data_IF_914099943792
#
_entry.id   IF_914099943792
#
_cell.length_a   1.000
_cell.length_b   1.000
_cell.length_c   1.000
_cell.angle_alpha   90.00
_cell.angle_beta   90.00
_cell.angle_gamma   90.00
#
_symmetry.space_group_name_H-M   'P 1'
#
loop_
_entity.id
_entity.type
_entity.pdbx_description
1 polymer ?
#
# COMPACT_ATOMS: atom_id res chain seq x y z
N UNK A 1 -30.21 -4.81 34.64
CA UNK A 1 -28.73 -4.66 34.19
C UNK A 1 -27.92 -5.97 33.98
N UNK A 2 -27.89 -6.82 33.34
CA UNK A 2 -27.43 -7.57 32.98
C UNK A 2 -27.05 -7.41 31.40
N UNK A 3 -28.32 -7.27 30.74
CA UNK A 3 -28.22 -7.05 29.35
C UNK A 3 -27.63 -6.17 28.83
N UNK A 4 -27.60 -4.57 29.14
CA UNK A 4 -27.09 -3.70 28.98
C UNK A 4 -25.24 -3.77 28.91
N UNK A 5 -24.95 -4.82 30.12
CA UNK A 5 -23.88 -4.60 30.58
C UNK A 5 -23.16 -5.94 29.59
N UNK A 6 -23.56 -6.97 28.82
CA UNK A 6 -23.36 -7.68 27.98
C UNK A 6 -23.38 -7.07 27.01
N UNK A 7 -24.25 -6.57 25.93
CA UNK A 7 -23.95 -5.68 24.77
C UNK A 7 -23.11 -4.82 25.13
N UNK A 8 -22.34 -4.22 26.04
CA UNK A 8 -21.11 -3.43 26.02
C UNK A 8 -20.23 -4.14 26.38
N UNK A 9 -20.12 -4.84 26.78
CA UNK A 9 -18.76 -6.43 27.21
C UNK A 9 -18.31 -6.77 25.82
N UNK A 10 -19.60 -7.35 24.79
CA UNK A 10 -19.79 -7.56 23.44
C UNK A 10 -18.88 -6.52 22.51
N UNK A 11 -19.20 -5.68 22.41
CA UNK A 11 -18.81 -4.33 21.80
C UNK A 11 -17.30 -3.97 22.38
N UNK A 12 -16.78 -4.29 23.40
CA UNK A 12 -15.43 -3.60 23.85
C UNK A 12 -14.35 -5.10 23.56
N UNK A 13 -14.87 -6.57 23.97
CA UNK A 13 -14.21 -7.42 22.95
C UNK A 13 -14.16 -7.47 21.94
N UNK A 14 -15.13 -7.23 20.92
CA UNK A 14 -15.01 -7.30 19.46
C UNK A 14 -14.49 -5.70 19.21
N UNK A 15 -14.22 -4.71 20.35
CA UNK A 15 -13.32 -3.72 19.48
C UNK A 15 -11.67 -4.22 20.08
N UNK A 16 -11.69 -4.75 20.79
CA UNK A 16 -9.85 -5.09 21.49
C UNK A 16 -9.76 -5.98 20.60
N UNK A 17 -10.65 -7.55 20.38
CA UNK A 17 -9.73 -7.70 19.16
C UNK A 17 -9.98 -7.80 17.91
N UNK A 18 -10.91 -6.52 17.05
CA UNK A 18 -10.37 -5.50 16.23
C UNK A 18 -8.98 -4.71 16.13
N UNK A 19 -8.40 -4.48 17.45
CA UNK A 19 -7.48 -3.43 17.63
C UNK A 19 -6.27 -4.50 18.13
N UNK A 20 -6.29 -5.66 18.56
CA UNK A 20 -5.22 -6.71 18.25
C UNK A 20 -5.01 -7.07 17.04
N UNK A 21 -5.98 -7.73 16.17
CA UNK A 21 -5.34 -8.04 14.92
C UNK A 21 -4.89 -6.59 14.28
N UNK A 22 -5.13 -5.34 14.53
CA UNK A 22 -4.48 -4.20 13.76
C UNK A 22 -3.48 -3.75 14.21
N UNK A 23 -3.05 -4.21 15.40
CA UNK A 23 -1.85 -4.14 15.99
C UNK A 23 -0.82 -4.93 15.51
N UNK A 24 -0.99 -5.96 15.00
CA UNK A 24 0.35 -6.97 14.62
C UNK A 24 0.76 -6.23 13.45
N UNK A 25 1.69 -6.91 13.26
CA UNK A 25 2.43 -6.82 11.95
C UNK A 25 1.98 -7.15 10.81
N UNK A 26 0.45 -6.89 10.33
CA UNK A 26 0.23 -7.89 9.03
C UNK A 26 1.06 -7.98 8.14
N UNK A 27 0.64 -8.90 6.98
CA UNK A 27 1.03 -8.91 6.23
C UNK A 27 0.26 -7.78 4.83
N UNK A 28 1.23 -7.83 3.82
CA UNK A 28 0.52 -7.16 2.51
C UNK A 28 -0.80 -7.26 2.40
N UNK A 29 -0.87 -8.17 2.01
CA UNK A 29 -2.09 -9.08 2.03
C UNK A 29 -3.36 -8.27 2.60
N UNK A 30 -3.74 -9.04 3.73
CA UNK A 30 -4.23 -8.40 4.78
C UNK A 30 -4.64 -7.07 4.91
N UNK A 31 -3.13 -6.31 4.81
CA UNK A 31 -3.59 -4.63 5.05
C UNK A 31 -4.36 -4.24 3.73
N UNK A 32 -4.24 -4.75 3.00
CA UNK A 32 -5.29 -4.49 1.55
C UNK A 32 -7.29 -5.03 1.86
N UNK A 33 -6.37 -6.20 2.27
CA UNK A 33 -8.40 -6.31 2.52
C UNK A 33 -8.92 -5.17 3.34
N UNK A 34 -8.34 -5.11 4.63
CA UNK A 34 -8.89 -4.75 6.05
C UNK A 34 -9.31 -3.10 5.34
N UNK A 35 -8.24 -2.45 4.57
CA UNK A 35 -8.50 -0.97 3.70
C UNK A 35 -9.66 -0.84 3.12
N UNK A 36 -9.81 -2.13 2.16
CA UNK A 36 -11.31 -2.27 1.23
C UNK A 36 -12.18 -2.68 2.51
N UNK A 37 -12.36 -3.45 3.33
CA UNK A 37 -13.34 -3.77 4.14
C UNK A 37 -13.76 -2.60 4.68
N UNK A 38 -13.07 -1.68 5.16
CA UNK A 38 -13.22 -0.50 6.11
C UNK A 38 -13.87 0.51 5.37
N UNK A 39 -12.95 0.68 4.37
CA UNK A 39 -13.77 1.67 3.12
C UNK A 39 -14.69 1.32 2.72
N UNK A 40 -15.36 0.17 2.40
CA UNK A 40 -16.39 -0.42 1.31
C UNK A 40 -17.25 -0.35 3.23
N UNK A 41 -17.22 -0.26 4.22
CA UNK A 41 -18.16 -0.11 5.51
C UNK A 41 -18.41 0.74 5.87
N UNK A 42 -17.55 2.31 5.94
CA UNK A 42 -18.00 3.46 6.57
C UNK A 42 -18.34 4.55 5.29
N UNK A 43 -17.80 4.12 4.08
CA UNK A 43 -18.14 4.95 2.79
C UNK A 43 -19.22 5.00 2.13
N UNK A 44 -19.58 3.44 2.28
CA UNK A 44 -20.53 3.01 0.99
C UNK A 44 -21.93 3.37 1.91
N UNK A 45 -22.26 2.98 2.99
CA UNK A 45 -23.48 3.01 4.00
C UNK A 45 -23.12 4.30 5.07
N UNK A 46 -24.03 5.27 4.88
CA UNK A 46 -25.22 6.25 4.81
C UNK A 46 -25.35 5.46 6.37
N UNK A 47 -26.25 4.84 6.49
CA UNK A 47 -26.94 4.11 7.75
C UNK A 47 -25.91 3.82 8.91
N UNK A 48 -24.94 3.13 8.22
CA UNK A 48 -23.24 2.75 9.18
C UNK A 48 -22.92 3.76 9.70
N UNK A 49 -22.38 4.49 9.51
CA UNK A 49 -21.73 6.38 9.77
C UNK A 49 -23.43 6.51 11.16
N UNK A 50 -24.21 7.17 10.67
CA UNK A 50 -25.11 7.36 11.56
C UNK A 50 -25.62 6.32 12.83
N UNK A 51 -25.31 5.11 12.77
CA UNK A 51 -25.90 4.12 13.52
C UNK A 51 -24.31 4.34 14.61
N UNK A 52 -23.09 4.39 13.69
CA UNK A 52 -21.91 4.80 15.00
C UNK A 52 -22.09 6.01 15.38
N UNK A 53 -22.86 6.64 14.78
CA UNK A 53 -22.88 8.52 15.51
C UNK A 53 -23.17 8.21 17.02
N UNK A 54 -24.45 7.50 16.30
CA UNK A 54 -25.24 7.55 17.88
C UNK A 54 -24.39 6.37 18.91
N UNK A 55 -24.25 5.54 18.38
CA UNK A 55 -23.79 4.61 19.55
C UNK A 55 -22.17 5.61 20.38
N UNK A 56 -21.91 6.00 19.57
CA UNK A 56 -20.47 7.28 20.31
C UNK A 56 -20.94 7.82 21.10
N UNK A 57 -22.26 8.21 21.02
CA UNK A 57 -22.82 9.74 21.62
C UNK A 57 -23.59 9.02 22.94
N UNK A 58 -23.89 7.76 22.51
CA UNK A 58 -24.37 6.86 23.71
C UNK A 58 -23.53 6.42 24.48
N UNK A 59 -22.80 6.12 23.89
CA UNK A 59 -21.43 5.52 24.96
C UNK A 59 -20.30 6.82 25.87
N UNK A 60 -20.41 7.63 25.26
CA UNK A 60 -20.00 8.91 26.09
C UNK A 60 -21.16 9.43 27.03
N UNK A 61 -22.53 9.52 26.70
CA UNK A 61 -22.87 9.70 28.06
C UNK A 61 -22.89 9.17 28.94
N UNK A 62 -23.19 7.36 28.56
CA UNK A 62 -22.62 6.11 30.26
C UNK A 62 -21.67 6.24 30.54
N UNK A 63 -20.32 6.85 30.24
CA UNK A 63 -18.97 7.30 30.55
C UNK A 63 -19.50 8.78 31.44
N UNK A 64 -19.81 9.20 31.20
CA UNK A 64 -20.31 10.75 31.75
C UNK A 64 -21.08 10.28 32.98
N UNK A 65 -22.59 9.58 33.11
CA UNK A 65 -23.03 9.19 34.03
C UNK A 65 -22.35 8.21 34.90
N UNK A 66 -21.56 6.99 34.66
CA UNK A 66 -20.93 5.98 35.15
C UNK A 66 -19.54 7.27 35.89
N UNK A 67 -18.57 7.67 35.19
CA UNK A 67 -17.54 9.19 36.18
C UNK A 67 -18.43 9.88 37.65
N UNK A 68 -19.57 10.51 37.00
CA UNK A 68 -20.19 11.26 37.91
C UNK A 68 -20.53 10.38 39.36
N UNK A 69 -20.75 9.44 39.36
CA UNK A 69 -21.21 8.36 39.72
C UNK A 69 -20.20 7.63 40.75
N UNK A 70 -18.97 7.74 39.71
CA UNK A 70 -18.05 6.87 40.49
C UNK A 70 -17.46 7.80 41.67
N UNK A 71 -17.12 8.90 40.84
CA UNK A 71 -16.69 10.20 41.83
C UNK A 71 -17.28 10.87 43.13
N UNK A 72 -18.42 10.50 43.29
CA UNK A 72 -19.09 10.58 44.52
C UNK A 72 -18.50 10.14 45.74
N UNK A 73 -17.69 10.77 46.53
CA UNK A 73 -17.14 10.22 47.81
C UNK A 73 -18.21 9.39 48.30
N UNK A 74 -17.30 8.12 49.24
CA UNK A 74 -17.93 7.35 50.41
C UNK A 74 -18.21 8.42 51.18
N UNK A 75 -19.53 8.24 52.32
CA UNK A 75 -20.04 8.54 53.39
C UNK A 75 -18.54 8.86 54.42
N UNK A 76 -18.14 9.30 54.74
CA UNK A 76 -17.22 8.97 55.77
C UNK A 76 -18.19 8.73 57.40
N UNK A 77 -17.81 7.61 57.98
CA UNK A 77 -18.77 6.82 59.28
C UNK A 77 -17.41 7.54 60.31
N UNK A 78 -17.45 9.05 61.11
CA UNK A 78 -17.03 9.17 61.99
C UNK A 78 -16.79 8.65 63.19
N UNK A 79 -17.54 7.71 63.09
CA UNK A 79 -16.62 6.64 64.27
C UNK A 79 -16.22 4.92 64.26
N UNK A 80 -15.71 5.37 62.92
CA UNK A 80 -14.43 3.90 62.76
C UNK A 80 -15.45 2.74 62.26
N UNK A 81 -16.80 2.60 62.20
CA UNK A 81 -17.77 1.76 61.48
C UNK A 81 -17.06 1.37 60.36
N UNK A 82 -17.19 -0.20 59.74
CA UNK A 82 -17.20 -0.35 58.61
C UNK A 82 -18.00 0.10 57.88
N UNK A 83 -17.62 0.47 56.49
CA UNK A 83 -19.05 0.90 55.56
C UNK A 83 -19.52 -0.32 54.99
N UNK A 84 -20.99 0.02 55.15
CA UNK A 84 -21.85 -0.87 54.29
C UNK A 84 -21.16 -1.94 53.31
N UNK A 85 -20.77 -2.67 53.13
CA UNK A 85 -20.35 -3.82 52.24
C UNK A 85 -20.89 -3.33 50.51
N UNK A 86 -22.87 -3.39 51.10
CA UNK A 86 -23.26 -2.66 49.78
C UNK A 86 -22.81 -1.38 48.93
N UNK A 87 -22.50 -0.22 49.81
CA UNK A 87 -21.82 1.17 49.54
C UNK A 87 -20.92 0.81 48.67
N UNK A 88 -19.74 -0.15 49.27
CA UNK A 88 -18.45 -0.07 48.59
C UNK A 88 -18.63 -0.90 47.48
N UNK A 89 -19.63 -2.34 47.06
CA UNK A 89 -19.99 -3.16 45.96
C UNK A 89 -20.68 -2.05 45.08
N UNK A 90 -21.44 -1.15 45.16
CA UNK A 90 -21.97 -0.07 44.09
C UNK A 90 -21.16 0.81 43.95
N UNK A 91 -20.18 1.55 44.83
CA UNK A 91 -19.14 2.16 44.32
C UNK A 91 -18.41 1.16 42.77
N UNK A 92 -17.64 -0.06 43.58
CA UNK A 92 -16.98 -0.56 42.30
C UNK A 92 -17.52 -1.28 41.04
N UNK A 93 -19.00 -1.64 41.08
CA UNK A 93 -19.65 -1.01 40.15
C UNK A 93 -19.62 -0.23 38.92
N UNK A 94 -19.92 1.09 39.79
CA UNK A 94 -19.48 2.60 38.88
C UNK A 94 -18.25 2.26 38.75
N UNK A 95 -17.18 2.37 38.97
CA UNK A 95 -15.81 2.37 38.45
C UNK A 95 -15.45 1.78 37.45
N UNK A 96 -16.08 0.27 37.63
CA UNK A 96 -15.47 -1.01 36.53
C UNK A 96 -16.38 -0.07 35.47
N UNK A 97 -17.85 0.20 35.36
CA UNK A 97 -18.34 1.11 34.27
C UNK A 97 -17.67 2.11 33.60
N UNK A 98 -16.70 2.93 34.32
CA UNK A 98 -16.52 3.44 33.82
C UNK A 98 -14.82 3.30 32.97
N UNK A 99 -14.62 2.21 33.22
CA UNK A 99 -12.95 1.97 33.11
C UNK A 99 -13.67 0.97 31.38
N UNK A 100 -14.87 0.28 31.41
CA UNK A 100 -15.49 -0.49 29.99
C UNK A 100 -16.14 0.71 29.13
N UNK A 101 -16.57 1.58 29.61
CA UNK A 101 -16.86 2.84 28.85
C UNK A 101 -15.53 3.17 28.36
N UNK A 102 -14.94 3.73 29.40
CA UNK A 102 -13.78 4.54 29.01
C UNK A 102 -13.05 4.19 27.72
N UNK A 103 -13.05 2.75 28.13
CA UNK A 103 -11.83 1.83 27.16
C UNK A 103 -12.72 1.36 25.74
N UNK A 104 -14.37 1.70 25.82
CA UNK A 104 -14.70 1.19 24.11
C UNK A 104 -14.58 2.76 23.56
N UNK A 105 -14.79 3.94 24.54
CA UNK A 105 -14.44 5.28 23.61
C UNK A 105 -12.93 5.81 23.15
N UNK A 106 -11.69 4.81 23.84
CA UNK A 106 -10.52 5.10 23.40
C UNK A 106 -10.65 4.31 22.13
N UNK A 107 -11.19 2.91 22.06
CA UNK A 107 -10.48 1.94 20.87
C UNK A 107 -11.74 2.42 19.72
N UNK A 108 -12.50 3.24 19.80
CA UNK A 108 -13.31 3.97 18.78
C UNK A 108 -12.57 5.11 17.90
N UNK A 109 -11.94 5.92 18.86
CA UNK A 109 -11.00 6.86 18.21
C UNK A 109 -9.73 6.58 17.72
N UNK A 110 -9.03 5.23 18.69
CA UNK A 110 -7.68 4.52 17.99
C UNK A 110 -7.90 3.76 16.83
N UNK A 111 -8.82 3.33 16.44
CA UNK A 111 -9.39 2.40 15.35
C UNK A 111 -9.39 2.83 13.96
N UNK A 112 -10.08 4.03 13.74
CA UNK A 112 -9.92 4.96 12.87
C UNK A 112 -8.56 5.75 12.42
N UNK A 113 -7.90 6.24 13.26
CA UNK A 113 -6.32 6.37 13.09
C UNK A 113 -4.89 5.38 13.12
N UNK A 114 -5.14 4.03 13.65
CA UNK A 114 -4.82 2.98 12.97
C UNK A 114 -4.89 2.55 11.50
N UNK A 115 -6.24 2.33 10.81
CA UNK A 115 -6.24 2.63 10.30
C UNK A 115 -6.09 3.34 9.04
N UNK A 116 -6.32 4.87 9.28
CA UNK A 116 -5.42 5.59 8.13
C UNK A 116 -4.05 5.73 8.31
N UNK A 117 -3.65 4.91 9.11
CA UNK A 117 -1.87 4.86 9.07
C UNK A 117 -1.76 3.73 8.32
N UNK A 118 -2.66 2.65 8.35
CA UNK A 118 -2.44 1.70 7.31
C UNK A 118 -2.81 1.94 5.90
N UNK A 119 -3.35 2.75 5.73
CA UNK A 119 -3.97 2.86 4.45
C UNK A 119 -2.51 4.07 3.74
N UNK A 120 -1.77 4.97 4.57
CA UNK A 120 -0.63 5.68 4.35
C UNK A 120 0.26 4.85 3.51
N UNK A 121 0.50 3.77 4.98
CA UNK A 121 1.74 2.74 4.55
C UNK A 121 1.43 1.66 3.72
N UNK A 122 0.18 0.92 3.18
CA UNK A 122 0.10 0.57 1.84
C UNK A 122 -0.05 1.56 0.83
N UNK A 123 -0.30 2.25 0.85
CA UNK A 123 -0.51 3.58 -0.66
C UNK A 123 1.30 4.15 -1.02
N UNK A 124 2.04 4.16 0.52
CA UNK A 124 3.85 4.21 0.37
C UNK A 124 3.85 2.93 -0.49
N UNK A 125 3.90 1.76 0.10
CA UNK A 125 4.48 0.79 -0.07
C UNK A 125 3.96 0.22 -2.11
N UNK A 126 2.86 0.79 -2.63
CA UNK A 126 2.26 0.78 -3.65
C UNK A 126 3.19 1.33 -4.74
N UNK A 127 3.40 2.14 -4.03
CA UNK A 127 4.48 3.69 -4.74
C UNK A 127 5.50 2.97 -4.95
N UNK A 128 6.11 2.36 -4.27
CA UNK A 128 7.47 1.47 -4.13
C UNK A 128 7.91 0.87 -5.22
N UNK A 129 6.72 0.16 -5.10
CA UNK A 129 6.68 -0.96 -5.99
C UNK A 129 6.36 -0.52 -7.41
N UNK A 130 5.91 0.30 -7.65
CA UNK A 130 5.53 1.01 -9.08
C UNK A 130 6.83 1.52 -9.46
N UNK A 131 7.49 2.42 -9.12
CA UNK A 131 8.88 2.97 -8.64
C UNK A 131 9.96 2.08 -9.26
N UNK A 132 9.50 1.27 -8.18
CA UNK A 132 10.54 0.03 -8.44
C UNK A 132 10.06 -1.15 -9.63
N UNK A 133 9.06 -1.11 -10.29
CA UNK A 133 8.58 -1.86 -11.59
C UNK A 133 9.33 -1.00 -12.46
N UNK A 134 8.80 0.67 -12.56
CA UNK A 134 9.23 1.31 -13.38
C UNK A 134 10.84 1.78 -13.89
N UNK A 135 11.61 1.65 -12.88
CA UNK A 135 13.28 1.46 -12.82
C UNK A 135 13.93 0.23 -12.85
N UNK A 136 13.28 -1.12 -13.55
CA UNK A 136 13.64 -2.03 -13.78
C UNK A 136 13.10 -2.01 -15.51
N UNK A 137 12.23 -1.25 -15.95
CA UNK A 137 11.71 -1.44 -17.01
C UNK A 137 12.70 -0.27 -17.45
N UNK A 138 12.80 0.62 -17.21
CA UNK A 138 13.80 1.95 -17.39
C UNK A 138 15.07 1.21 -18.41
N UNK A 139 15.21 -0.06 -17.20
CA UNK A 139 17.11 -0.58 -17.42
C UNK A 139 16.94 -1.55 -18.43
N UNK A 140 16.16 -2.24 -18.62
CA UNK A 140 15.40 -3.35 -19.86
C UNK A 140 15.57 -2.88 -20.96
N UNK A 141 14.89 -1.52 -21.01
CA UNK A 141 15.01 -0.22 -22.36
C UNK A 141 16.68 0.43 -22.52
N UNK A 142 17.05 0.40 -21.55
CA UNK A 142 18.49 0.90 -21.57
C UNK A 142 19.10 -0.03 -22.39
N UNK A 143 19.59 -1.31 -21.63
CA UNK A 143 19.92 -2.47 -22.16
C UNK A 143 19.72 -2.61 -23.87
N UNK A 144 18.04 -2.53 -23.86
CA UNK A 144 18.04 -3.18 -25.40
C UNK A 144 18.13 -2.09 -26.65
N UNK A 145 18.38 -0.98 -25.84
CA UNK A 145 18.54 0.57 -26.60
C UNK A 145 20.63 0.63 -26.81
N UNK A 146 21.35 -0.12 -26.10
CA UNK A 146 22.65 -0.50 -26.70
C UNK A 146 23.01 -1.32 -27.05
N UNK A 147 22.10 -2.79 -27.25
CA UNK A 147 22.23 -3.37 -28.04
C UNK A 147 22.04 -3.27 -29.34
N UNK A 148 21.15 -2.54 -29.78
CA UNK A 148 20.28 -2.09 -30.75
C UNK A 148 21.36 -1.25 -31.36
N UNK A 149 22.36 -0.16 -30.82
CA UNK A 149 22.96 1.05 -31.02
C UNK A 149 24.12 -0.26 -31.85
N UNK A 150 24.30 -1.05 -31.04
CA UNK A 150 25.77 -2.06 -31.42
C UNK A 150 25.74 -2.56 -33.06
N UNK A 151 24.25 -3.52 -32.77
CA UNK A 151 23.97 -3.83 -34.59
C UNK A 151 23.73 -2.92 -35.80
N UNK A 152 23.21 -1.59 -34.83
CA UNK A 152 23.45 -0.29 -35.89
C UNK A 152 24.56 -0.15 -36.34
N UNK A 153 25.65 -0.11 -35.89
CA UNK A 153 27.06 0.23 -35.75
C UNK A 153 27.87 -1.14 -36.72
N UNK A 154 27.28 -2.20 -36.27
CA UNK A 154 27.66 -3.21 -37.02
C UNK A 154 27.29 -3.19 -38.36
N UNK A 155 26.29 -2.62 -38.65
CA UNK A 155 25.49 -3.06 -40.25
C UNK A 155 26.26 -1.69 -40.77
N UNK A 156 26.32 -0.43 -40.12
CA UNK A 156 26.97 0.73 -40.85
C UNK A 156 28.73 -0.29 -41.28
N UNK A 157 29.43 -0.88 -40.60
CA UNK A 157 30.71 -1.27 -40.91
C UNK A 157 30.62 -2.00 -41.93
N UNK A 158 29.16 -2.70 -42.13
CA UNK A 158 29.36 -4.01 -42.61
C UNK A 158 29.28 -3.34 -44.46
N UNK A 159 27.94 -1.91 -44.40
CA UNK A 159 27.99 -1.19 -45.32
C UNK A 159 29.05 -0.77 -46.00
N UNK A 160 29.94 -0.15 -45.30
CA UNK A 160 31.27 0.96 -45.99
C UNK A 160 32.20 -0.36 -46.40
N UNK A 161 32.30 -1.51 -45.71
CA UNK A 161 32.91 -2.34 -46.13
C UNK A 161 32.48 -3.23 -47.57
N UNK A 162 31.14 -3.25 -47.94
CA UNK A 162 30.64 -3.81 -49.47
C UNK A 162 30.90 -2.26 -49.92
N UNK A 163 30.77 -0.99 -49.44
CA UNK A 163 31.13 -0.02 -50.63
C UNK A 163 32.47 -0.11 -51.06
N UNK A 164 33.72 -0.86 -49.88
CA UNK A 164 35.07 -0.58 -50.82
C UNK A 164 35.14 -2.18 -51.86
N UNK A 165 34.41 -2.75 -51.03
CA UNK A 165 34.58 -4.00 -52.20
C UNK A 165 33.43 -3.94 -53.77
N UNK A 166 32.55 -2.91 -53.41
CA UNK A 166 32.02 -2.46 -54.91
C UNK A 166 32.71 -1.26 -55.62
N UNK A 167 33.27 -0.64 -54.87
CA UNK A 167 34.45 0.58 -55.33
C UNK A 167 35.69 -0.38 -56.14
N UNK A 168 36.46 -1.36 -55.42
CA UNK A 168 37.38 -2.05 -55.86
C UNK A 168 36.74 -2.94 -57.10
N UNK A 169 35.59 -3.64 -56.80
CA UNK A 169 34.97 -4.69 -58.20
C UNK A 169 34.84 -3.25 -59.23
N UNK A 170 34.18 -2.45 -59.11
CA UNK A 170 34.22 -1.15 -60.15
C UNK A 170 35.27 -0.87 -61.00
N UNK A 171 36.34 -0.62 -60.04
CA UNK A 171 37.87 -0.47 -60.75
C UNK A 171 38.24 -1.81 -61.67
N UNK A 172 38.11 -2.64 -60.86
CA UNK A 172 38.18 -3.92 -61.73
C UNK A 172 37.50 -4.04 -63.22
N UNK A 173 36.42 -3.80 -63.13
CA UNK A 173 35.63 -3.85 -64.70
C UNK A 173 35.80 -3.15 -65.41
N UNK A 174 36.14 -1.62 -64.92
CA UNK A 174 37.24 -0.41 -66.51
C UNK A 174 38.17 -0.92 -66.45
N UNK A 175 38.95 -1.42 -65.63
CA UNK A 175 40.09 -2.02 -65.88
C UNK A 175 40.41 -2.89 -67.46
N UNK A 176 39.52 -4.23 -67.18
CA UNK A 176 39.07 -4.96 -67.86
C UNK A 176 38.82 -4.70 -69.14
N UNK A 177 37.52 -3.82 -69.24
CA UNK A 177 36.83 -2.87 -70.65
C UNK A 177 38.00 -2.42 -71.14
N UNK A 178 39.14 -2.32 -70.73
CA UNK A 178 40.14 -1.62 -71.61
C UNK A 178 41.12 -2.11 -72.16
N UNK A 179 40.48 -4.03 -71.75
CA UNK A 179 41.63 -4.96 -72.17
C UNK A 179 41.09 -5.82 -73.45
N UNK A 180 39.64 -5.09 -73.97
CA UNK A 180 39.17 -6.06 -75.26
C UNK A 180 39.58 -5.33 -76.45
N UNK A 181 39.78 -3.97 -76.24
CA UNK A 181 40.01 -3.24 -77.66
C UNK A 181 41.51 -3.27 -77.94
N UNK A 182 42.27 -4.04 -77.90
CA UNK A 182 43.68 -4.60 -78.24
C UNK A 182 43.91 -5.63 -78.62
N UNK A 183 42.86 -6.43 -79.29
CA UNK A 183 43.34 -8.33 -79.30
C UNK A 183 43.04 -8.04 -81.19
N UNK A 184 42.21 -6.81 -81.61
CA UNK A 184 41.60 -6.84 -83.02
C UNK A 184 42.23 -5.88 -83.89
N UNK A 185 44.01 -5.62 -83.73
CA UNK A 185 44.91 -5.17 -84.54
C UNK A 185 45.66 -5.65 -85.00
N UNK A 186 45.87 -6.82 -84.30
CA UNK A 186 47.41 -7.95 -84.74
C UNK A 186 46.96 -8.86 -85.59
N UNK A 187 45.58 -9.21 -86.74
CA UNK A 187 45.44 -10.23 -87.68
C UNK A 187 45.32 -9.34 -89.32
N UNK A 188 45.63 -8.08 -89.36
CA UNK A 188 45.67 -7.88 -90.46
C UNK A 188 46.85 -7.30 -91.39
N UNK A 189 48.08 -8.23 -91.22
CA UNK A 189 49.27 -8.04 -92.01
C UNK A 189 50.04 -8.93 -92.10
N UNK A 190 48.98 -10.08 -92.59
CA UNK A 190 49.95 -11.32 -93.79
C UNK A 190 49.06 -12.03 -94.94
N UNK A 191 48.29 -11.23 -95.60
CA UNK A 191 48.43 -11.71 -96.85
C UNK A 191 48.83 -10.33 -98.03
#
# INVERSE_FOLDING_TARGET
MAVYLTILFGLLVLQLTSLLILSLPLPTLLRRALVKIYDQFLFKSSQVKTILIVVNILVVSLFVDSYKRASVPLPKTENGLMLQPEILATKAYHQRNVYISGFILYSMIVIPIMLGLITKVTKLSTEISTYKTKANDDKEEDEELKALKQKLNSKIKSFEVLEKQYANRKSFVDEHKLGVDKKDSLSKKAQ
#
